data_IF_223768565901
#
_entry.id   IF_223768565901
#
_cell.length_a   1.000
_cell.length_b   1.000
_cell.length_c   1.000
_cell.angle_alpha   90.00
_cell.angle_beta   90.00
_cell.angle_gamma   90.00
#
_symmetry.space_group_name_H-M   'P 1'
#
loop_
_entity.id
_entity.type
_entity.pdbx_description
1 polymer ?
#
# COMPACT_ATOMS: atom_id res chain seq x y z
N UNK A 1 -3.34 -3.25 15.63
CA UNK A 1 -3.22 -2.94 14.53
C UNK A 1 -2.93 -3.81 13.64
N UNK A 2 -3.57 -4.30 13.00
CA UNK A 2 -3.59 -5.31 11.53
C UNK A 2 -2.75 -4.34 10.68
N UNK A 3 -1.37 -4.00 9.82
CA UNK A 3 -1.07 -3.43 8.74
C UNK A 3 -0.65 -3.88 7.67
N UNK A 4 -1.15 -3.92 6.50
CA UNK A 4 -0.73 -4.66 5.23
C UNK A 4 0.23 -3.07 4.70
N UNK A 5 1.25 -3.48 4.21
CA UNK A 5 1.90 -2.36 3.43
C UNK A 5 2.04 -2.66 2.14
N UNK A 6 1.59 -2.04 1.38
CA UNK A 6 1.28 -1.42 -0.42
C UNK A 6 2.95 -0.84 -1.03
N UNK A 7 3.21 -1.38 -2.11
CA UNK A 7 4.07 -0.56 -2.75
C UNK A 7 4.68 -1.26 -3.63
N UNK A 8 5.98 -0.57 -4.75
CA UNK A 8 6.59 -1.10 -5.51
C UNK A 8 7.60 -2.31 -4.78
N UNK A 9 7.86 -3.67 -5.34
CA UNK A 9 8.71 -4.57 -4.57
C UNK A 9 10.29 -4.30 -4.45
N UNK A 10 10.20 -3.66 -6.15
CA UNK A 10 11.50 -2.97 -5.90
C UNK A 10 12.55 -1.73 -5.24
N UNK A 11 11.23 -1.58 -4.11
CA UNK A 11 11.66 -0.94 -3.08
C UNK A 11 12.21 -1.28 -1.32
N UNK A 12 12.41 -2.35 -1.51
CA UNK A 12 12.52 -3.39 -0.07
C UNK A 12 13.37 -2.73 0.69
N UNK A 13 14.19 -1.60 0.89
CA UNK A 13 15.15 -0.79 1.86
C UNK A 13 13.78 0.29 2.44
N UNK A 14 13.14 0.71 1.44
CA UNK A 14 12.23 2.10 2.01
C UNK A 14 11.53 1.16 2.60
N UNK A 15 10.45 -0.29 2.25
CA UNK A 15 9.61 -0.87 2.69
C UNK A 15 9.86 -1.45 4.16
N UNK A 16 11.66 -1.90 3.93
CA UNK A 16 12.10 -2.47 5.22
C UNK A 16 12.13 -1.65 6.62
N UNK A 17 12.33 -0.15 6.05
CA UNK A 17 12.22 1.04 7.42
C UNK A 17 10.48 0.71 7.99
N UNK A 18 9.63 1.01 6.98
CA UNK A 18 8.42 0.94 7.24
C UNK A 18 8.18 -0.27 8.06
N UNK A 19 8.29 -1.22 8.05
CA UNK A 19 8.08 -2.57 8.29
C UNK A 19 8.43 -2.27 10.06
N UNK A 20 10.08 -1.78 10.28
CA UNK A 20 10.33 -1.72 11.30
C UNK A 20 9.89 -0.26 12.23
N UNK A 21 9.56 0.72 10.99
CA UNK A 21 8.48 1.86 12.18
C UNK A 21 7.59 1.49 12.35
N UNK A 22 6.44 0.38 11.86
CA UNK A 22 5.27 -0.19 12.30
C UNK A 22 5.16 -0.70 13.40
N UNK A 23 5.96 -1.98 13.01
CA UNK A 23 6.62 -2.53 14.37
C UNK A 23 6.73 -2.26 15.67
N UNK A 24 7.61 -1.15 15.52
CA UNK A 24 8.30 -0.20 16.97
C UNK A 24 6.93 0.34 17.59
N UNK A 25 5.84 0.83 16.81
CA UNK A 25 4.76 1.33 17.55
C UNK A 25 3.68 0.11 18.29
N UNK A 26 3.71 0.44 19.44
CA UNK A 26 2.97 -0.46 20.31
C UNK A 26 1.85 -0.58 19.70
N UNK A 27 1.14 -1.93 20.17
CA UNK A 27 0.24 -2.77 19.54
C UNK A 27 0.45 -3.04 17.40
N UNK A 28 0.66 -2.83 16.89
CA UNK A 28 1.02 -2.59 15.76
C UNK A 28 1.79 -3.97 15.18
N UNK A 29 1.20 -4.69 13.80
CA UNK A 29 1.62 -5.67 13.17
C UNK A 29 1.36 -5.35 11.65
N UNK A 30 2.65 -6.07 11.16
CA UNK A 30 2.96 -6.06 9.93
C UNK A 30 2.28 -7.49 9.45
N UNK A 31 1.29 -7.45 8.60
CA UNK A 31 0.90 -8.44 8.30
C UNK A 31 1.36 -9.25 6.98
N UNK A 32 1.64 -8.29 6.18
CA UNK A 32 1.77 -8.38 4.58
C UNK A 32 2.53 -7.46 3.80
N UNK A 33 3.50 -7.43 3.43
CA UNK A 33 4.23 -6.32 2.53
C UNK A 33 4.59 -6.83 0.99
N UNK A 34 5.14 -5.99 -0.41
CA UNK A 34 5.55 -6.46 -1.45
C UNK A 34 6.51 -7.29 -1.39
N UNK A 35 6.71 -8.22 -1.96
CA UNK A 35 8.20 -9.01 -2.04
C UNK A 35 8.13 -9.64 -3.31
N UNK A 36 9.39 -9.95 -3.75
CA UNK A 36 10.05 -10.39 -5.15
C UNK A 36 9.56 -11.73 -5.67
N UNK A 37 8.69 -11.61 -6.71
CA UNK A 37 8.68 -13.72 -6.85
C UNK A 37 9.30 -14.01 -7.27
N UNK A 38 9.90 -14.88 -6.98
CA UNK A 38 10.96 -15.63 -8.09
C UNK A 38 10.46 -15.89 -9.31
N UNK A 39 11.65 -15.53 -10.11
CA UNK A 39 11.57 -15.48 -11.94
C UNK A 39 11.10 -17.33 -12.34
N UNK A 40 11.66 -18.29 -11.74
CA UNK A 40 11.56 -19.14 -12.29
C UNK A 40 10.12 -20.12 -12.02
N UNK A 41 9.43 -19.32 -11.02
CA UNK A 41 7.74 -19.80 -10.82
C UNK A 41 7.19 -18.66 -10.58
N UNK A 42 7.20 -18.10 -11.47
CA UNK A 42 6.46 -16.69 -11.16
C UNK A 42 4.92 -17.01 -11.42
N UNK A 43 4.75 -17.49 -12.48
CA UNK A 43 3.53 -17.73 -13.12
C UNK A 43 2.53 -18.85 -12.16
N UNK A 44 2.79 -19.24 -11.57
CA UNK A 44 2.54 -20.52 -10.73
C UNK A 44 2.29 -19.77 -9.12
N UNK A 45 3.23 -18.83 -8.45
CA UNK A 45 2.88 -18.59 -7.42
C UNK A 45 2.45 -17.49 -7.38
N UNK A 46 1.91 -16.42 -8.56
CA UNK A 46 1.38 -14.84 -8.61
C UNK A 46 0.39 -15.26 -8.31
N UNK A 47 -0.58 -16.09 -8.61
CA UNK A 47 -2.28 -16.00 -8.05
C UNK A 47 -2.38 -15.79 -6.84
N UNK A 48 -1.40 -17.36 -5.99
CA UNK A 48 -1.60 -17.21 -4.54
C UNK A 48 -1.33 -16.33 -3.77
N UNK A 49 0.08 -15.27 -4.03
CA UNK A 49 0.35 -14.24 -3.81
C UNK A 49 -0.40 -13.22 -3.29
N UNK A 50 -1.04 -12.68 -4.71
CA UNK A 50 -2.16 -11.60 -5.03
C UNK A 50 -3.09 -12.06 -4.19
N UNK A 51 -3.75 -13.49 -4.04
CA UNK A 51 -5.15 -13.57 -3.67
C UNK A 51 -4.82 -13.20 -1.86
N UNK A 52 -3.64 -14.12 -1.56
CA UNK A 52 -3.30 -13.80 -0.08
C UNK A 52 -2.77 -12.21 0.17
N UNK A 53 -2.36 -11.51 -0.67
CA UNK A 53 -2.16 -10.24 -0.42
C UNK A 53 -3.64 -9.60 -0.28
N UNK A 54 -4.27 -9.38 -1.08
CA UNK A 54 -5.80 -8.97 -1.40
C UNK A 54 -6.80 -9.36 0.27
N UNK A 55 -6.75 -10.58 0.59
CA UNK A 55 -7.22 -11.14 1.90
C UNK A 55 -6.76 -10.70 2.99
N UNK A 56 -4.79 -10.13 2.94
CA UNK A 56 -4.60 -9.69 3.95
C UNK A 56 -5.28 -8.09 4.55
N UNK A 57 -5.52 -7.52 3.31
CA UNK A 57 -6.22 -6.03 3.33
C UNK A 57 -7.58 -6.28 4.02
N UNK A 58 -8.19 -7.32 3.90
CA UNK A 58 -9.27 -7.76 4.10
C UNK A 58 -8.99 -7.82 5.50
N UNK A 59 -8.14 -8.01 6.28
CA UNK A 59 -8.14 -8.64 7.43
C UNK A 59 -7.02 -7.18 8.58
N UNK A 60 -6.52 -6.31 7.53
CA UNK A 60 -5.99 -5.01 8.19
C UNK A 60 -6.54 -3.92 8.63
N UNK A 61 -6.50 -3.50 9.74
CA UNK A 61 -6.38 -2.02 10.23
C UNK A 61 -5.90 -1.04 9.51
N UNK A 62 -5.27 -1.31 8.92
CA UNK A 62 -4.38 -0.29 8.31
C UNK A 62 -3.36 -1.07 7.02
N UNK A 63 -4.24 0.05 5.41
CA UNK A 63 -3.43 -0.30 4.62
C UNK A 63 -2.39 1.40 4.30
N UNK A 64 -1.40 0.87 4.50
CA UNK A 64 -0.04 1.96 4.17
C UNK A 64 0.20 1.60 3.13
N UNK A 65 0.77 2.96 2.49
CA UNK A 65 1.11 2.66 0.80
C UNK A 65 2.15 3.20 1.07
N UNK A 66 3.88 2.43 0.82
CA UNK A 66 5.15 3.17 0.67
C UNK A 66 5.14 3.76 -0.30
N UNK A 67 4.87 4.64 -0.55
CA UNK A 67 5.03 5.46 -1.97
C UNK A 67 6.63 6.28 -1.93
N UNK A 68 7.76 5.74 -2.57
CA UNK A 68 8.93 6.55 -2.38
C UNK A 68 9.38 7.19 -4.35
N UNK A 69 10.50 7.96 -4.05
CA UNK A 69 11.22 8.11 -5.20
C UNK A 69 11.40 7.07 -5.83
N UNK A 70 10.99 6.57 -7.09
CA UNK A 70 11.32 5.70 -8.18
C UNK A 70 11.69 6.38 -9.50
N UNK A 71 12.74 6.03 -10.01
CA UNK A 71 13.51 6.43 -11.59
C UNK A 71 12.80 8.13 -11.97
N UNK A 72 13.17 8.88 -10.34
CA UNK A 72 13.34 10.11 -10.38
C UNK A 72 11.77 10.57 -10.10
N UNK A 73 10.93 9.60 -10.22
CA UNK A 73 9.65 10.24 -9.69
C UNK A 73 9.10 9.83 -8.45
N UNK A 74 8.69 10.88 -7.99
CA UNK A 74 8.49 11.29 -6.24
C UNK A 74 7.09 10.50 -5.69
N UNK A 75 7.10 10.16 -4.18
CA UNK A 75 6.05 9.77 -4.26
C UNK A 75 5.09 9.01 -5.33
N UNK A 76 6.53 7.55 -6.09
CA UNK A 76 5.50 6.88 -7.30
C UNK A 76 4.65 5.85 -6.68
N UNK A 77 3.43 5.58 -7.23
CA UNK A 77 2.21 4.60 -7.11
C UNK A 77 2.46 3.97 -8.79
N UNK A 78 2.85 2.43 -8.33
CA UNK A 78 2.10 1.30 -9.83
C UNK A 78 0.83 1.29 -9.87
N UNK A 79 0.70 0.79 -11.16
CA UNK A 79 -0.40 -0.07 -11.45
C UNK A 79 -1.30 -0.24 -10.23
N UNK A 80 -0.37 -1.79 -9.56
CA UNK A 80 -0.60 -3.01 -8.66
C UNK A 80 -0.46 -2.28 -7.41
N UNK A 81 -0.28 -1.08 -7.18
CA UNK A 81 -0.75 -0.61 -6.14
C UNK A 81 -1.42 0.28 -5.42
N UNK A 82 -1.97 1.24 -6.74
CA UNK A 82 -2.97 1.83 -6.94
C UNK A 82 -4.63 0.96 -6.89
N UNK A 83 -4.23 -0.25 -7.67
CA UNK A 83 -5.56 -1.52 -7.54
C UNK A 83 -5.85 -1.74 -5.55
N UNK A 84 -4.69 -2.09 -5.42
CA UNK A 84 -4.51 -2.54 -3.90
C UNK A 84 -4.93 -1.08 -2.64
N UNK A 85 -4.69 0.47 -2.94
CA UNK A 85 -5.31 1.03 -2.64
C UNK A 85 -6.83 1.57 -3.06
N UNK A 86 -7.13 1.11 -4.19
CA UNK A 86 -8.40 1.15 -4.50
C UNK A 86 -9.54 0.38 -3.87
N UNK A 87 -8.70 -1.23 -3.68
CA UNK A 87 -9.66 -2.39 -3.20
C UNK A 87 -9.41 -1.71 -1.72
N UNK A 88 -8.33 -1.61 -0.57
CA UNK A 88 -8.95 -0.52 0.45
C UNK A 88 -9.92 0.43 0.45
N UNK A 89 -9.93 1.39 -0.52
CA UNK A 89 -11.28 2.28 -0.72
C UNK A 89 -12.15 1.54 -0.42
N UNK A 90 -12.48 0.45 -1.31
CA UNK A 90 -14.21 -0.47 -1.47
C UNK A 90 -14.02 -1.09 -0.08
N UNK A 91 -13.46 -1.66 1.02
CA UNK A 91 -13.48 -2.03 1.87
C UNK A 91 -14.01 -1.10 3.13
N UNK A 92 -13.43 0.36 2.63
CA UNK A 92 -13.74 1.82 3.30
C UNK A 92 -15.78 2.28 3.28
N UNK A 93 -15.86 2.13 1.91
CA UNK A 93 -16.40 3.42 1.16
C UNK A 93 -17.91 2.00 0.76
N UNK A 94 -17.78 0.43 0.54
CA UNK A 94 -18.90 -0.65 0.68
C UNK A 94 -19.14 -1.11 1.64
N UNK A 95 -18.05 -1.71 2.08
CA UNK A 95 -18.71 -2.81 3.06
C UNK A 95 -17.90 -2.49 4.72
N UNK A 96 -18.06 -0.76 4.60
CA UNK A 96 -18.38 -0.44 6.14
C UNK A 96 -16.88 -0.85 6.95
N UNK A 97 -15.59 -1.14 6.59
CA UNK A 97 -14.49 -1.58 7.58
C UNK A 97 -14.02 -0.38 7.71
N UNK A 98 -13.60 -0.35 8.91
CA UNK A 98 -12.55 0.84 9.34
C UNK A 98 -11.24 0.79 9.29
N UNK A 99 -10.67 0.37 8.07
CA UNK A 99 -9.94 0.46 7.62
C UNK A 99 -9.10 1.67 7.10
N UNK A 100 -7.61 2.35 7.71
CA UNK A 100 -7.14 3.47 7.82
C UNK A 100 -5.95 3.14 6.31
N UNK A 101 -6.19 4.12 4.94
CA UNK A 101 -5.29 4.43 4.16
C UNK A 101 -4.70 5.43 4.45
N UNK A 102 -3.26 5.49 4.23
CA UNK A 102 -2.21 6.00 5.06
C UNK A 102 -1.29 6.36 3.57
N UNK A 103 -0.98 7.15 3.38
CA UNK A 103 0.35 6.91 2.52
C UNK A 103 2.14 7.67 2.92
N UNK A 104 3.45 7.32 2.39
CA UNK A 104 4.22 7.50 2.86
C UNK A 104 4.45 8.91 1.99
N UNK A 105 3.80 9.34 1.13
CA UNK A 105 4.05 10.89 0.60
C UNK A 105 2.96 11.11 -0.30
N UNK A 106 2.73 12.26 -0.47
CA UNK A 106 1.64 13.07 -1.80
C UNK A 106 2.55 12.34 -2.80
N UNK A 107 1.90 11.75 -4.20
CA UNK A 107 2.45 11.45 -5.55
C UNK A 107 2.56 12.85 -5.84
N UNK A 108 3.43 12.95 -6.61
CA UNK A 108 3.56 14.21 -7.85
C UNK A 108 3.15 14.26 -8.85
N UNK A 109 2.89 15.27 -9.98
CA UNK A 109 1.95 15.55 -10.99
C UNK A 109 1.64 14.55 -11.62
N UNK A 110 3.05 14.09 -11.74
CA UNK A 110 3.81 13.52 -13.02
C UNK A 110 3.54 11.59 -12.61
N UNK A 111 2.68 11.44 -11.54
CA UNK A 111 2.13 10.18 -11.37
C UNK A 111 0.62 9.41 -11.93
N UNK A 112 0.61 8.63 -12.63
CA UNK A 112 -0.43 8.48 -13.41
C UNK A 112 -2.05 8.88 -12.37
N UNK A 113 -2.07 8.12 -11.31
CA UNK A 113 -3.37 8.24 -10.54
C UNK A 113 -2.92 9.59 -9.23
N UNK A 114 -2.60 10.71 -9.89
CA UNK A 114 -2.60 11.97 -8.65
C UNK A 114 -3.51 12.38 -9.00
N UNK A 115 -4.05 12.61 -9.88
CA UNK A 115 -5.66 13.39 -9.69
C UNK A 115 -6.49 12.58 -8.88
N UNK A 116 -6.99 11.36 -8.48
CA UNK A 116 -7.47 10.63 -7.80
C UNK A 116 -7.03 10.82 -6.50
N UNK A 117 -5.83 10.31 -6.30
CA UNK A 117 -5.23 10.48 -4.81
C UNK A 117 -5.87 11.99 -4.41
N UNK A 118 -5.12 13.10 -5.12
CA UNK A 118 -5.61 14.37 -4.37
C UNK A 118 -6.79 14.67 -4.37
N UNK A 119 -7.88 13.67 -5.00
CA UNK A 119 -8.89 14.27 -5.07
C UNK A 119 -10.08 13.11 -3.57
N UNK A 120 -9.10 12.12 -3.52
CA UNK A 120 -9.31 10.51 -2.25
C UNK A 120 -9.09 11.44 -1.16
N UNK A 121 -7.65 12.40 -1.01
CA UNK A 121 -7.26 13.30 0.28
C UNK A 121 -8.51 14.32 0.72
N UNK A 122 -8.87 15.13 -0.71
CA UNK A 122 -9.53 16.46 -0.04
C UNK A 122 -11.05 15.47 0.41
N UNK A 123 -11.46 14.73 -0.01
CA UNK A 123 -12.67 13.76 0.42
C UNK A 123 -12.47 13.35 1.79
N UNK A 124 -11.11 13.35 2.41
CA UNK A 124 -11.28 12.85 4.13
C UNK A 124 -10.79 11.15 3.68
N UNK A 125 -10.80 10.32 2.29
CA UNK A 125 -10.61 9.03 2.05
C UNK A 125 -9.09 8.51 2.41
N UNK A 126 -8.35 9.36 2.44
CA UNK A 126 -6.85 9.34 2.97
C UNK A 126 -6.38 9.72 4.43
N UNK A 127 -6.82 9.00 5.30
CA UNK A 127 -6.91 9.35 6.27
C UNK A 127 -5.42 9.84 6.21
N UNK A 128 -4.53 9.78 6.07
CA UNK A 128 -2.81 10.39 6.43
C UNK A 128 -1.93 10.23 5.66
N UNK A 129 -0.96 11.23 5.49
CA UNK A 129 0.45 11.58 4.81
C UNK A 129 1.69 11.41 5.87
N UNK A 130 2.06 10.47 6.06
CA UNK A 130 3.34 10.54 6.92
C UNK A 130 4.90 10.60 6.81
N UNK A 131 5.18 10.50 5.72
CA UNK A 131 6.74 10.38 5.47
C UNK A 131 6.95 11.83 4.52
#
# INVERSE_FOLDING_TARGET
MKVVIAGSAKLQNEIQKWIEYWNSKNDYLVLDYPKAIPEDNFDELYPEVHKNFFKNITEADVLFIANYKKNGIGGYIGAETFAELGFGLAQKLIYGKKIRLILANMPVKEVACYDEIFLWKKLGWIDEIIG
#
